data_IF_522534890565
#
_entry.id   IF_522534890565
#
_cell.length_a   1.000
_cell.length_b   1.000
_cell.length_c   1.000
_cell.angle_alpha   90.00
_cell.angle_beta   90.00
_cell.angle_gamma   90.00
#
_symmetry.space_group_name_H-M   'P 1'
#
loop_
_entity.id
_entity.type
_entity.pdbx_description
1 polymer ?
#
# COMPACT_ATOMS: atom_id res chain seq x y z
N UNK A 1 -9.19 -7.42 -12.30
CA UNK A 1 -9.52 -5.86 -12.28
C UNK A 1 -10.26 -5.42 -13.62
N UNK A 2 -11.04 -4.13 -13.05
CA UNK A 2 -11.76 -3.53 -14.24
C UNK A 2 -11.79 -2.16 -14.10
N UNK A 3 -11.69 -1.83 -15.02
CA UNK A 3 -11.01 0.11 -14.72
C UNK A 3 -12.04 0.49 -15.74
N UNK A 4 -12.24 2.06 -15.40
CA UNK A 4 -13.35 3.00 -16.02
C UNK A 4 -12.81 4.12 -15.94
N UNK A 5 -12.66 5.26 -16.47
CA UNK A 5 -12.78 6.63 -16.41
C UNK A 5 -13.85 7.04 -15.77
N UNK A 6 -13.26 8.18 -14.62
CA UNK A 6 -14.34 8.47 -13.70
C UNK A 6 -14.81 9.96 -14.27
N UNK A 7 -15.84 9.97 -15.19
CA UNK A 7 -16.34 10.88 -15.99
C UNK A 7 -17.52 12.06 -15.24
N UNK A 8 -17.19 13.17 -14.54
CA UNK A 8 -18.12 13.61 -13.60
C UNK A 8 -19.06 14.24 -14.06
N UNK A 9 -19.38 14.67 -15.58
CA UNK A 9 -20.17 15.46 -16.37
C UNK A 9 -21.03 14.35 -16.89
N UNK A 10 -21.22 13.02 -16.53
CA UNK A 10 -21.71 12.04 -17.07
C UNK A 10 -22.72 11.27 -16.01
N UNK A 11 -23.53 10.85 -16.03
CA UNK A 11 -24.05 9.87 -15.10
C UNK A 11 -23.50 8.17 -15.21
N UNK A 12 -23.43 8.00 -13.36
CA UNK A 12 -22.78 6.64 -13.39
C UNK A 12 -23.06 5.78 -14.64
N UNK A 13 -24.36 5.43 -14.87
CA UNK A 13 -24.59 4.20 -15.76
C UNK A 13 -24.44 4.82 -17.34
N UNK A 14 -23.71 5.82 -17.27
CA UNK A 14 -22.94 5.94 -18.69
C UNK A 14 -21.67 5.83 -18.79
N UNK A 15 -20.85 5.84 -17.41
CA UNK A 15 -19.38 4.96 -17.74
C UNK A 15 -19.57 3.81 -18.42
N UNK A 16 -18.60 3.80 -19.04
CA UNK A 16 -17.56 2.55 -19.76
C UNK A 16 -16.36 1.84 -19.06
N UNK A 17 -16.44 0.58 -19.11
CA UNK A 17 -15.47 -0.08 -18.62
C UNK A 17 -14.30 -0.02 -19.90
N UNK A 18 -13.46 0.75 -19.67
CA UNK A 18 -12.59 0.50 -20.93
C UNK A 18 -11.68 -0.12 -20.76
N UNK A 19 -10.99 -1.10 -19.58
CA UNK A 19 -9.85 -2.26 -19.83
C UNK A 19 -10.47 -3.03 -18.58
N UNK A 20 -10.14 -4.55 -18.89
CA UNK A 20 -10.02 -5.61 -17.75
C UNK A 20 -8.54 -6.17 -17.84
N UNK A 21 -8.04 -6.15 -16.67
CA UNK A 21 -6.80 -7.45 -16.68
C UNK A 21 -7.14 -7.96 -15.63
N UNK A 22 -7.02 -9.67 -16.08
CA UNK A 22 -6.85 -11.04 -14.74
C UNK A 22 -5.12 -10.26 -13.99
N UNK A 23 -5.23 -9.53 -13.60
CA UNK A 23 -4.22 -9.34 -12.44
C UNK A 23 -3.84 -10.04 -11.68
N UNK A 24 -2.47 -10.60 -11.84
CA UNK A 24 -1.28 -11.57 -10.78
C UNK A 24 -0.83 -10.41 -9.87
N UNK A 25 -0.38 -10.27 -8.94
CA UNK A 25 0.85 -9.81 -8.50
C UNK A 25 2.10 -10.45 -8.73
N UNK A 26 3.16 -9.21 -9.21
CA UNK A 26 4.80 -9.83 -9.43
C UNK A 26 5.46 -10.51 -8.22
N UNK A 27 6.62 -10.87 -7.95
CA UNK A 27 6.94 -11.03 -7.06
C UNK A 27 7.38 -10.12 -6.20
N UNK A 28 8.04 -9.16 -6.77
CA UNK A 28 8.94 -7.66 -5.94
C UNK A 28 7.63 -7.37 -5.20
N UNK A 29 6.64 -7.40 -5.91
CA UNK A 29 5.15 -6.79 -5.74
C UNK A 29 4.91 -7.26 -3.95
N UNK A 30 4.66 -9.10 -4.33
CA UNK A 30 4.18 -9.69 -3.34
C UNK A 30 5.59 -9.60 -2.03
N UNK A 31 6.17 -9.28 -2.02
CA UNK A 31 7.13 -9.53 -1.15
C UNK A 31 7.00 -7.78 -0.06
N UNK A 32 6.92 -7.31 -1.03
CA UNK A 32 6.52 -5.79 -0.21
C UNK A 32 5.11 -5.77 0.51
N UNK A 33 4.26 -6.74 -0.11
CA UNK A 33 2.74 -6.71 0.35
C UNK A 33 2.49 -7.44 1.73
N UNK A 34 3.09 -9.05 1.20
CA UNK A 34 3.47 -9.47 3.20
C UNK A 34 4.00 -8.64 3.76
N UNK A 35 5.46 -8.26 3.77
CA UNK A 35 6.00 -6.96 4.42
C UNK A 35 5.36 -6.12 5.38
N UNK A 36 4.45 -5.35 4.81
CA UNK A 36 3.14 -4.88 4.93
C UNK A 36 2.44 -5.19 5.71
N UNK A 37 1.50 -6.18 5.49
CA UNK A 37 0.89 -7.21 6.15
C UNK A 37 1.64 -7.77 7.63
N UNK A 38 2.54 -8.24 7.73
CA UNK A 38 3.39 -8.15 8.64
C UNK A 38 3.65 -7.13 9.69
N UNK A 39 3.85 -5.36 9.20
CA UNK A 39 4.14 -4.33 10.12
C UNK A 39 2.21 -4.37 10.80
N UNK A 40 1.40 -4.48 10.06
CA UNK A 40 0.07 -4.41 10.29
C UNK A 40 -0.34 -4.97 11.60
N UNK A 41 -0.16 -6.62 11.11
CA UNK A 41 -0.06 -7.75 11.89
C UNK A 41 0.01 -7.72 12.86
N UNK A 42 1.83 -7.03 13.43
CA UNK A 42 2.24 -7.07 14.03
C UNK A 42 1.85 -5.84 15.50
N UNK A 43 1.56 -4.67 15.01
CA UNK A 43 1.28 -3.51 15.36
C UNK A 43 -0.48 -4.29 16.47
N UNK A 44 -0.92 -4.63 15.71
CA UNK A 44 -2.34 -5.30 16.24
C UNK A 44 -1.97 -6.48 17.33
N UNK A 45 -1.56 -7.38 17.17
CA UNK A 45 -0.71 -8.17 18.13
C UNK A 45 0.22 -7.56 19.12
N UNK A 46 0.84 -6.22 18.97
CA UNK A 46 1.09 -5.81 20.11
C UNK A 46 0.54 -4.78 20.82
N UNK A 47 -0.60 -4.76 20.83
CA UNK A 47 -2.05 -4.18 21.45
C UNK A 47 -1.65 -2.62 20.78
N UNK A 48 -1.16 -2.34 19.49
CA UNK A 48 -1.03 -1.13 19.13
C UNK A 48 -1.94 -0.73 18.45
N UNK A 49 -2.59 -1.33 17.68
CA UNK A 49 -3.62 -1.22 16.60
C UNK A 49 -4.40 0.56 16.42
N UNK A 50 -4.33 1.14 17.73
CA UNK A 50 -4.96 2.50 18.07
C UNK A 50 -4.12 3.42 17.00
N UNK A 51 -2.50 2.93 17.17
CA UNK A 51 -1.52 3.91 16.47
C UNK A 51 -1.37 3.64 14.94
N UNK A 52 -2.01 2.23 14.49
CA UNK A 52 -1.73 2.18 13.24
C UNK A 52 -1.87 3.35 12.06
N UNK A 53 -1.43 3.46 11.33
CA UNK A 53 -0.96 4.67 10.00
C UNK A 53 -1.33 4.37 8.88
N UNK A 54 -2.20 4.62 7.81
CA UNK A 54 -1.97 4.32 6.31
C UNK A 54 -0.38 4.99 6.07
N UNK A 55 0.67 5.48 6.67
CA UNK A 55 2.13 6.24 6.65
C UNK A 55 2.68 4.81 6.82
N UNK A 56 2.08 3.57 7.69
CA UNK A 56 3.13 2.51 8.66
C UNK A 56 3.86 1.73 6.94
N UNK A 57 2.91 1.75 5.93
CA UNK A 57 3.89 0.69 5.24
C UNK A 57 3.63 1.48 3.73
N UNK A 58 4.06 0.40 2.73
CA UNK A 58 4.53 0.83 1.29
C UNK A 58 2.59 0.98 0.40
N UNK A 59 2.61 -0.51 -0.13
CA UNK A 59 1.98 -1.17 -0.96
C UNK A 59 0.50 -1.41 -0.32
N UNK A 60 0.11 -1.61 0.37
CA UNK A 60 -0.80 -2.34 1.53
C UNK A 60 -1.00 -1.71 2.69
N UNK A 61 -1.96 -0.21 2.72
CA UNK A 61 -2.38 0.19 3.69
C UNK A 61 -3.48 -0.40 4.58
N UNK A 62 -3.61 0.35 6.03
CA UNK A 62 -4.96 0.02 6.73
C UNK A 62 -5.51 1.35 7.20
N UNK A 63 -6.82 1.45 6.02
CA UNK A 63 -7.32 2.73 5.81
C UNK A 63 -8.57 2.46 7.01
N UNK A 64 -9.10 3.87 7.29
CA UNK A 64 -10.21 3.62 8.10
C UNK A 64 -11.52 4.02 7.57
N UNK A 65 -12.32 3.27 8.20
CA UNK A 65 -13.47 2.33 7.84
C UNK A 65 -14.67 3.04 8.83
N UNK A 66 -15.58 4.07 8.23
CA UNK A 66 -16.56 4.31 9.44
C UNK A 66 -17.05 6.14 8.86
N UNK A 67 -18.00 6.64 8.99
CA UNK A 67 -18.39 7.84 8.81
C UNK A 67 -17.93 9.08 10.05
N UNK A 68 -18.08 8.44 11.23
CA UNK A 68 -17.37 9.46 12.29
C UNK A 68 -16.53 8.52 13.28
N UNK A 69 -15.46 9.12 13.74
CA UNK A 69 -13.93 8.54 14.34
C UNK A 69 -14.82 7.95 15.80
N UNK A 70 -16.00 8.54 16.30
CA UNK A 70 -17.11 7.69 17.52
C UNK A 70 -17.42 6.88 17.15
N UNK A 71 -17.97 6.50 16.24
CA UNK A 71 -18.43 5.17 15.54
C UNK A 71 -18.07 4.34 14.95
N UNK A 72 -16.83 4.56 14.85
CA UNK A 72 -15.74 3.76 14.26
C UNK A 72 -14.80 3.16 15.21
N UNK A 73 -14.98 3.09 16.40
CA UNK A 73 -13.79 2.63 17.56
C UNK A 73 -14.15 1.06 17.67
N UNK A 74 -13.29 0.44 17.89
CA UNK A 74 -13.72 -0.96 17.82
C UNK A 74 -12.55 -1.49 19.15
N UNK A 75 -12.77 -3.04 19.54
CA UNK A 75 -11.66 -3.54 20.70
C UNK A 75 -10.85 -3.79 19.91
N UNK A 76 -9.69 -3.92 20.30
CA UNK A 76 -8.66 -4.66 19.81
C UNK A 76 -7.92 -6.07 20.81
N UNK A 77 -7.39 -6.79 20.69
CA UNK A 77 -7.55 -8.40 21.11
C UNK A 77 -6.24 -7.95 22.37
N UNK A 78 -5.06 -7.15 22.09
CA UNK A 78 -4.05 -7.34 23.33
C UNK A 78 -4.18 -5.86 24.02
N UNK A 79 -5.23 -5.12 24.16
CA UNK A 79 -5.40 -3.69 24.95
C UNK A 79 -6.70 -3.09 25.51
N UNK A 80 -6.80 -2.52 26.13
CA UNK A 80 -8.01 -2.29 26.63
C UNK A 80 -8.15 -0.28 25.83
N UNK A 81 -7.41 0.07 25.16
CA UNK A 81 -7.31 1.35 24.85
C UNK A 81 -8.33 0.95 22.98
N UNK A 82 -9.14 1.88 22.65
CA UNK A 82 -9.97 1.30 21.48
C UNK A 82 -9.24 1.78 20.54
N UNK A 83 -9.06 1.50 19.19
CA UNK A 83 -8.67 1.84 17.94
C UNK A 83 -9.87 2.13 16.40
N UNK A 84 -9.51 2.79 15.92
CA UNK A 84 -10.52 3.15 14.61
C UNK A 84 -10.40 1.40 13.86
N UNK A 85 -11.64 1.61 13.34
CA UNK A 85 -12.04 0.15 12.55
C UNK A 85 -11.61 0.38 11.28
N UNK A 86 -10.51 -0.35 10.90
CA UNK A 86 -9.94 -0.72 9.38
C UNK A 86 -10.12 -1.48 8.53
N UNK A 87 -9.83 -1.39 7.02
CA UNK A 87 -9.97 -2.25 6.41
C UNK A 87 -8.56 -2.01 5.62
N UNK A 88 -8.03 -3.17 4.93
CA UNK A 88 -6.90 -3.29 4.16
C UNK A 88 -6.98 -2.65 2.40
N UNK A 89 -6.44 -2.01 2.34
CA UNK A 89 -6.57 -1.18 1.11
C UNK A 89 -5.10 -0.74 0.15
N UNK A 90 -5.28 -1.35 -1.01
CA UNK A 90 -3.76 -0.77 -1.84
C UNK A 90 -3.82 0.82 -2.06
N UNK A 91 -3.09 1.30 -1.64
CA UNK A 91 -2.61 2.35 -1.46
C UNK A 91 -2.90 3.35 -3.58
N UNK A 92 -3.01 4.01 -3.59
CA UNK A 92 -3.17 4.90 -4.60
C UNK A 92 -2.20 4.86 -5.54
N UNK A 93 -1.26 5.41 -5.20
CA UNK A 93 0.32 5.09 -5.92
C UNK A 93 0.78 3.74 -6.55
N UNK A 94 0.26 2.90 -5.50
CA UNK A 94 0.66 1.56 -5.90
C UNK A 94 -0.58 1.03 -6.93
N UNK A 95 -1.91 1.83 -7.39
CA UNK A 95 -2.89 1.15 -8.11
C UNK A 95 -2.47 2.06 -9.30
N UNK A 96 -1.90 3.22 -9.02
CA UNK A 96 -1.55 4.16 -10.65
C UNK A 96 -0.05 3.39 -11.19
N UNK A 97 0.70 2.88 -9.88
CA UNK A 97 1.60 2.03 -11.01
C UNK A 97 1.01 0.96 -11.62
N UNK A 98 0.15 -0.20 -11.20
CA UNK A 98 -0.56 -0.61 -11.83
C UNK A 98 -1.26 -0.59 -13.23
N UNK A 99 -1.86 0.38 -13.19
CA UNK A 99 -2.54 1.21 -14.38
C UNK A 99 -1.70 1.81 -15.18
N UNK A 100 -0.24 2.15 -14.96
CA UNK A 100 0.50 2.94 -16.05
C UNK A 100 1.14 1.14 -16.83
N UNK A 101 1.74 0.32 -15.86
CA UNK A 101 2.57 -0.67 -16.20
C UNK A 101 2.13 -1.67 -16.64
N UNK A 102 0.58 -2.00 -16.34
CA UNK A 102 -0.01 -3.20 -17.10
C UNK A 102 -1.55 -3.06 -17.83
N UNK A 103 -2.29 -1.82 -17.60
CA UNK A 103 -3.11 -1.40 -18.43
C UNK A 103 -2.73 -0.63 -19.57
N UNK A 104 -1.94 0.79 -19.42
CA UNK A 104 -1.67 1.67 -20.44
C UNK A 104 -0.28 1.36 -21.09
N UNK A 105 0.74 0.45 -20.45
CA UNK A 105 2.09 -0.54 -21.25
C UNK A 105 2.73 0.83 -21.45
N UNK A 106 2.59 1.75 -20.49
CA UNK A 106 3.97 2.79 -20.44
C UNK A 106 4.93 2.32 -20.31
N UNK A 107 5.88 2.85 -20.84
CA UNK A 107 7.49 2.35 -21.05
C UNK A 107 8.18 2.00 -19.64
N UNK A 108 8.94 1.24 -19.41
CA UNK A 108 9.61 0.86 -18.16
C UNK A 108 10.27 2.14 -17.79
N UNK A 109 9.78 1.95 -16.74
CA UNK A 109 10.62 3.37 -15.48
C UNK A 109 11.34 2.61 -14.52
N UNK A 110 12.59 3.49 -14.55
CA UNK A 110 13.72 3.17 -13.57
C UNK A 110 13.60 2.70 -12.39
N UNK A 111 14.13 1.28 -12.31
CA UNK A 111 13.77 0.31 -10.77
C UNK A 111 14.92 0.83 -9.73
N UNK A 112 14.69 0.99 -8.65
CA UNK A 112 15.82 1.43 -7.80
C UNK A 112 15.83 0.01 -7.02
N UNK A 113 15.58 -0.33 -6.75
CA UNK A 113 16.04 -2.23 -6.63
C UNK A 113 16.16 -2.75 -8.11
N UNK A 114 17.40 -3.22 -8.16
CA UNK A 114 18.06 -3.93 -9.39
C UNK A 114 18.00 -5.60 -8.56
N UNK A 115 18.17 -5.79 -7.48
CA UNK A 115 18.24 -7.04 -7.23
C UNK A 115 16.71 -7.25 -6.08
N UNK A 116 15.90 -8.37 -6.31
CA UNK A 116 14.29 -8.62 -5.67
C UNK A 116 14.99 -9.29 -4.37
N UNK A 117 16.50 -10.16 -4.49
CA UNK A 117 16.78 -10.59 -3.28
C UNK A 117 17.15 -9.88 -1.94
N UNK A 118 17.56 -8.81 -2.33
CA UNK A 118 17.49 -7.61 -0.86
C UNK A 118 16.33 -7.43 -0.21
N UNK A 119 15.04 -7.43 -1.12
CA UNK A 119 14.11 -7.71 0.08
C UNK A 119 13.48 -8.54 0.68
N UNK A 120 14.18 -9.85 0.36
CA UNK A 120 14.21 -10.80 1.57
C UNK A 120 15.01 -10.66 2.55
N UNK A 121 15.53 -9.70 2.73
CA UNK A 121 16.89 -9.84 4.02
C UNK A 121 16.38 -8.38 4.15
N UNK A 122 16.06 -6.90 3.88
CA UNK A 122 15.73 -5.61 4.49
C UNK A 122 14.67 -5.33 3.96
N UNK A 123 14.14 -4.01 4.68
CA UNK A 123 13.30 -2.85 3.66
C UNK A 123 13.51 -2.64 2.82
N UNK A 124 12.34 -1.60 2.18
CA UNK A 124 12.85 -0.97 1.19
C UNK A 124 13.60 0.61 1.54
N UNK A 125 12.47 0.89 2.82
CA UNK A 125 13.28 2.21 3.19
C UNK A 125 14.80 1.53 3.79
N UNK A 126 14.71 1.17 4.60
CA UNK A 126 16.35 0.40 4.96
C UNK A 126 17.20 0.44 3.89
N UNK A 127 17.32 -0.64 2.59
CA UNK A 127 17.59 0.00 1.44
C UNK A 127 18.17 0.70 0.91
N UNK A 128 17.03 1.77 0.54
CA UNK A 128 17.08 3.40 0.48
C UNK A 128 18.37 4.26 1.62
N UNK A 129 18.27 4.16 2.89
CA UNK A 129 18.95 4.23 3.87
C UNK A 129 20.48 3.83 3.62
N UNK A 130 20.64 2.78 3.33
CA UNK A 130 21.90 2.43 3.10
C UNK A 130 22.50 2.63 1.82
N UNK A 131 22.14 2.93 0.69
CA UNK A 131 22.54 3.26 -0.46
C UNK A 131 23.24 5.04 -0.19
N UNK A 132 22.39 6.05 0.89
CA UNK A 132 22.52 7.20 0.81
C UNK A 132 23.95 7.61 2.15
N UNK A 133 23.77 6.27 2.93
CA UNK A 133 24.89 6.05 4.16
C UNK A 133 26.72 6.68 3.62
N UNK A 134 26.61 6.51 2.73
CA UNK A 134 28.50 6.58 2.11
C UNK A 134 28.34 7.69 1.34
N UNK A 135 27.37 8.62 1.44
CA UNK A 135 27.23 10.32 1.47
C UNK A 135 27.34 11.19 2.07
N UNK A 136 26.37 10.84 3.38
CA UNK A 136 26.54 11.69 4.73
C UNK A 136 27.75 12.26 5.23
N UNK A 137 27.65 13.38 5.18
CA UNK A 137 29.14 14.35 5.60
C UNK A 137 30.08 14.82 4.69
N UNK A 138 29.85 14.24 3.32
CA UNK A 138 30.50 14.93 2.16
C UNK A 138 29.87 15.77 1.72
N UNK A 139 30.16 17.47 1.18
CA UNK A 139 30.73 18.18 0.30
C UNK A 139 31.20 18.19 -0.78
#
# INVERSE_FOLDING_TARGET
MMFYEHKTDLPKELWSIFDVILYKFPEEDLLIIQRDWSVISNKVKSGLAHELSEGDTLYLGACTKGITAEKSMVKQPFSDILAKQRAYSFKNSYMSYVLNNYVFGSQPTEKVIKDITVLQTQSFEDYIKNLFLPYIGKS
#
